data_IF_680946772912
#
_entry.id   IF_680946772912
#
_cell.length_a   1.000
_cell.length_b   1.000
_cell.length_c   1.000
_cell.angle_alpha   90.00
_cell.angle_beta   90.00
_cell.angle_gamma   90.00
#
_symmetry.space_group_name_H-M   'P 1'
#
loop_
_entity.id
_entity.type
_entity.pdbx_description
1 polymer ?
#
# COMPACT_ATOMS: atom_id res chain seq x y z
N UNK A 1 0.21 -1.35 -6.00
CA UNK A 1 1.43 -0.26 -7.32
C UNK A 1 0.77 0.83 -7.47
N UNK A 2 1.56 1.73 -8.07
CA UNK A 2 0.48 2.93 -7.83
C UNK A 2 0.15 3.98 -7.02
N UNK A 3 0.91 3.30 -5.78
CA UNK A 3 0.41 4.41 -4.43
C UNK A 3 0.47 5.56 -4.18
N UNK A 4 1.56 6.53 -5.13
CA UNK A 4 1.15 7.73 -5.03
C UNK A 4 0.52 8.68 -6.03
N UNK A 5 0.00 7.86 -6.74
CA UNK A 5 -1.52 8.20 -7.49
C UNK A 5 -2.42 8.93 -7.07
N UNK A 6 -3.12 9.44 -7.79
CA UNK A 6 -4.69 10.41 -7.53
C UNK A 6 -5.85 9.37 -7.01
N UNK A 7 -5.51 8.02 -7.93
CA UNK A 7 -6.57 6.99 -7.25
C UNK A 7 -6.25 6.56 -6.31
N UNK A 8 -4.94 6.06 -6.05
CA UNK A 8 -5.04 5.22 -4.74
C UNK A 8 -5.32 6.38 -3.42
N UNK A 9 -4.54 8.01 -3.51
CA UNK A 9 -4.90 8.57 -2.28
C UNK A 9 -6.37 8.55 -2.19
N UNK A 10 -7.02 8.97 -3.06
CA UNK A 10 -8.97 9.56 -3.33
C UNK A 10 -9.64 8.37 -2.91
N UNK A 11 -9.22 6.97 -3.32
CA UNK A 11 -10.31 5.88 -3.38
C UNK A 11 -9.85 4.70 -3.08
N UNK A 12 -8.52 4.07 -2.72
CA UNK A 12 -8.19 2.95 -2.47
C UNK A 12 -7.46 3.06 -1.78
N UNK A 13 -6.83 3.74 -0.63
CA UNK A 13 -6.79 3.66 0.31
C UNK A 13 -8.00 3.80 1.57
N UNK A 14 -8.74 5.13 0.91
CA UNK A 14 -10.25 4.95 2.03
C UNK A 14 -10.85 4.28 1.59
N UNK A 15 -10.91 3.21 0.81
CA UNK A 15 -12.23 1.82 0.75
C UNK A 15 -11.16 1.19 1.18
N UNK A 16 -10.24 1.02 1.78
CA UNK A 16 -9.21 -0.30 2.35
C UNK A 16 -9.03 -0.19 3.84
N UNK A 17 -9.39 1.48 4.38
CA UNK A 17 -9.78 1.76 5.39
C UNK A 17 -11.01 1.45 6.03
N UNK A 18 -11.96 1.80 5.10
CA UNK A 18 -13.52 1.71 5.15
C UNK A 18 -13.28 -0.02 5.89
N UNK A 19 -12.90 -0.76 4.91
CA UNK A 19 -12.89 -2.56 4.85
C UNK A 19 -12.46 -3.18 6.34
N UNK A 20 -11.05 -2.73 6.57
CA UNK A 20 -10.67 -2.34 8.18
C UNK A 20 -11.31 -1.99 9.42
N UNK A 21 -12.17 -0.78 9.19
CA UNK A 21 -12.48 -0.02 10.38
C UNK A 21 -14.22 -0.63 10.39
N UNK A 22 -14.29 -1.68 9.47
CA UNK A 22 -15.85 -2.58 9.64
C UNK A 22 -14.94 -4.12 9.71
N UNK A 23 -14.26 -4.24 9.90
CA UNK A 23 -13.55 -5.86 10.36
C UNK A 23 -13.42 -6.66 9.14
N UNK A 24 -13.77 -6.40 7.74
CA UNK A 24 -13.12 -6.87 6.85
C UNK A 24 -12.41 -6.78 5.98
N UNK A 25 -10.76 -6.57 6.45
CA UNK A 25 -9.99 -7.01 6.66
C UNK A 25 -8.60 -7.33 7.62
N UNK A 26 -7.94 -8.83 7.85
CA UNK A 26 -7.70 -9.64 9.10
C UNK A 26 -7.03 -8.48 9.21
N UNK A 27 -6.67 -8.54 11.08
CA UNK A 27 -5.98 -7.63 11.35
C UNK A 27 -4.03 -7.59 11.26
N UNK A 28 -3.31 -9.04 10.75
CA UNK A 28 -2.65 -9.55 10.07
C UNK A 28 -2.29 -8.94 8.66
N UNK A 29 -2.87 -8.45 8.30
CA UNK A 29 -2.93 -7.81 6.61
C UNK A 29 -1.88 -6.46 6.72
N UNK A 30 -1.26 -6.46 5.67
CA UNK A 30 -0.44 -5.57 5.79
C UNK A 30 -0.16 -4.62 4.15
N UNK A 31 -0.03 -3.80 4.22
CA UNK A 31 -0.63 -2.97 3.22
C UNK A 31 1.03 -2.10 2.55
N UNK A 32 1.69 -2.88 1.27
CA UNK A 32 2.65 -2.46 1.14
C UNK A 32 2.40 -1.29 -0.19
N UNK A 33 2.84 0.22 -0.25
CA UNK A 33 2.49 0.99 -1.30
C UNK A 33 3.99 0.94 -2.37
N UNK A 34 3.32 0.88 -3.61
CA UNK A 34 5.26 1.30 -4.39
C UNK A 34 4.50 2.10 -5.38
N UNK A 35 5.71 2.65 -5.79
CA UNK A 35 5.71 3.57 -6.79
C UNK A 35 6.69 4.66 -6.99
N UNK A 36 7.47 5.42 -8.04
CA UNK A 36 8.43 5.81 -8.20
C UNK A 36 8.57 6.94 -7.37
N UNK A 37 7.70 7.32 -7.16
CA UNK A 37 7.82 8.97 -6.12
C UNK A 37 8.37 8.57 -5.35
N UNK A 38 10.03 9.12 -4.72
CA UNK A 38 10.61 9.43 -3.71
C UNK A 38 9.87 9.48 -2.54
N UNK A 39 9.39 9.30 -1.58
CA UNK A 39 8.96 9.91 -0.34
C UNK A 39 9.61 8.78 0.86
N UNK A 40 9.40 9.41 1.68
CA UNK A 40 9.64 8.35 3.10
C UNK A 40 8.40 8.27 3.87
N UNK A 41 8.05 7.49 5.31
CA UNK A 41 7.32 7.04 5.64
C UNK A 41 6.51 7.81 6.08
N UNK A 42 6.71 8.72 6.98
CA UNK A 42 5.50 10.25 7.38
C UNK A 42 5.09 10.68 6.36
N UNK A 43 5.55 11.34 5.24
CA UNK A 43 4.76 11.40 3.99
C UNK A 43 3.70 10.49 2.98
N UNK A 44 4.43 9.78 2.85
CA UNK A 44 3.32 8.37 2.52
C UNK A 44 2.34 8.03 3.73
N UNK A 45 2.17 8.63 5.05
CA UNK A 45 0.82 8.24 5.76
C UNK A 45 0.16 9.31 5.89
N UNK A 46 0.85 10.51 5.69
CA UNK A 46 0.00 11.59 5.45
C UNK A 46 -1.07 11.57 4.65
N UNK A 47 -0.15 10.95 3.17
CA UNK A 47 -1.19 11.04 1.51
C UNK A 47 -1.92 9.46 2.04
N UNK A 48 -2.04 8.79 2.77
CA UNK A 48 -2.82 7.66 3.04
C UNK A 48 -3.86 8.01 3.98
N UNK A 49 -3.71 8.97 5.14
CA UNK A 49 -4.98 9.26 5.56
C UNK A 49 -5.68 10.52 5.32
N UNK A 50 -4.78 11.39 4.53
CA UNK A 50 -5.52 13.20 4.21
C UNK A 50 -7.15 13.18 3.47
N UNK A 51 -7.80 11.73 2.79
CA UNK A 51 -9.06 11.87 1.92
C UNK A 51 -9.83 10.70 3.10
N UNK A 52 -9.33 10.46 3.86
CA UNK A 52 -10.08 9.55 5.30
C UNK A 52 -10.96 10.37 6.24
N UNK A 53 -12.15 10.34 6.18
CA UNK A 53 -13.10 11.10 6.61
C UNK A 53 -13.55 10.90 8.26
N UNK A 54 -14.37 11.93 8.84
CA UNK A 54 -15.32 11.30 10.25
C UNK A 54 -13.95 10.63 11.30
N UNK A 55 -12.65 11.28 11.04
CA UNK A 55 -11.65 11.15 12.13
C UNK A 55 -11.92 12.14 13.84
N UNK A 56 -12.95 12.70 13.43
CA UNK A 56 -13.38 13.38 15.29
C UNK A 56 -13.73 12.27 16.24
N UNK A 57 -14.34 11.17 15.82
CA UNK A 57 -14.68 9.82 16.58
C UNK A 57 -13.41 9.18 17.17
N UNK A 58 -13.25 9.01 18.36
CA UNK A 58 -11.95 8.62 18.99
C UNK A 58 -11.81 7.25 18.29
N UNK A 59 -12.85 6.34 18.28
CA UNK A 59 -13.12 4.97 17.52
C UNK A 59 -12.67 4.91 16.75
N UNK A 60 -12.97 5.80 15.64
CA UNK A 60 -12.15 5.83 14.30
C UNK A 60 -10.93 6.44 13.91
N UNK A 61 -10.37 7.60 15.26
CA UNK A 61 -8.72 8.03 14.77
C UNK A 61 -8.06 6.21 15.61
N UNK A 62 -8.58 5.45 16.42
CA UNK A 62 -7.39 4.36 16.94
C UNK A 62 -7.64 3.41 15.82
N UNK A 63 -8.91 3.53 15.04
CA UNK A 63 -9.01 2.32 13.84
C UNK A 63 -8.34 2.84 12.63
N UNK A 64 -7.97 4.39 12.46
CA UNK A 64 -6.90 4.72 11.63
C UNK A 64 -5.73 4.44 11.85
N UNK A 65 -5.00 5.17 12.91
CA UNK A 65 -3.68 4.76 13.92
C UNK A 65 -3.35 3.38 13.30
N UNK A 66 -3.73 2.29 13.63
CA UNK A 66 -4.09 1.02 13.58
C UNK A 66 -3.37 0.64 12.27
N UNK A 67 -4.39 1.09 11.17
CA UNK A 67 -4.32 1.26 9.59
C UNK A 67 -3.11 1.24 8.89
N UNK A 68 -2.61 3.01 9.84
CA UNK A 68 -1.75 3.44 9.59
C UNK A 68 -0.35 2.36 9.50
N UNK A 69 0.00 1.93 10.28
CA UNK A 69 0.91 1.03 11.68
C UNK A 69 0.99 -0.25 10.48
N UNK A 70 -0.17 -0.29 9.61
CA UNK A 70 0.09 -1.91 8.67
C UNK A 70 0.67 -1.04 7.12
N UNK A 71 0.82 0.26 7.30
CA UNK A 71 1.30 0.43 5.68
C UNK A 71 2.69 1.04 5.78
N UNK A 72 3.42 0.26 4.45
CA UNK A 72 4.51 0.52 4.31
C UNK A 72 4.91 1.38 3.14
N UNK A 73 5.52 1.53 2.85
CA UNK A 73 5.99 2.31 1.04
C UNK A 73 7.41 2.07 0.49
N UNK A 74 7.33 1.80 -0.97
CA UNK A 74 8.99 1.65 -1.11
C UNK A 74 8.50 2.25 -2.57
N UNK A 75 9.62 2.86 -2.49
CA UNK A 75 10.37 3.52 -3.59
C UNK A 75 11.19 2.91 -4.97
N UNK A 76 9.95 2.79 -6.59
CA UNK A 76 10.90 2.05 -7.19
C UNK A 76 10.18 2.47 -8.55
N UNK A 77 11.33 2.26 -9.84
CA UNK A 77 10.78 1.92 -11.02
C UNK A 77 10.24 0.81 -11.14
N UNK A 78 9.09 1.15 -12.15
CA UNK A 78 8.75 -0.07 -13.08
C UNK A 78 8.83 -0.94 -14.44
N UNK A 79 10.30 -0.26 -14.34
CA UNK A 79 10.69 -0.41 -16.05
C UNK A 79 12.38 -1.06 -15.62
N UNK A 80 12.61 -1.53 -14.30
CA UNK A 80 14.11 -1.85 -13.58
C UNK A 80 13.89 -3.29 -12.65
N UNK A 81 14.69 -4.08 -12.58
CA UNK A 81 14.63 -4.78 -11.73
C UNK A 81 14.68 -4.56 -10.05
N UNK A 82 15.64 -3.34 -9.93
CA UNK A 82 16.15 -2.78 -8.82
C UNK A 82 14.86 -2.50 -7.27
N UNK A 83 13.95 -1.87 -8.27
CA UNK A 83 13.03 -1.76 -7.63
C UNK A 83 11.97 -2.94 -7.76
N UNK A 84 11.86 -4.08 -7.94
CA UNK A 84 10.83 -5.08 -7.69
C UNK A 84 11.87 -5.76 -6.80
N UNK A 85 12.88 -5.69 -6.83
CA UNK A 85 13.53 -6.42 -5.91
C UNK A 85 13.61 -5.54 -4.32
N UNK A 86 13.73 -4.11 -4.07
CA UNK A 86 13.63 -3.58 -3.07
C UNK A 86 11.91 -3.58 -2.54
N UNK A 87 10.64 -4.09 -3.95
CA UNK A 87 9.61 -4.50 -3.51
C UNK A 87 9.49 -5.92 -2.84
N UNK A 88 10.08 -6.98 -3.22
CA UNK A 88 9.97 -8.26 -3.06
C UNK A 88 10.82 -8.70 -1.49
N UNK A 89 11.84 -7.83 -1.47
CA UNK A 89 12.62 -7.90 0.06
C UNK A 89 11.50 -7.18 0.83
N UNK A 90 11.16 -6.09 0.97
CA UNK A 90 9.89 -6.02 2.06
C UNK A 90 8.73 -6.66 2.14
N UNK A 91 8.03 -7.41 1.31
CA UNK A 91 7.32 -8.12 1.13
C UNK A 91 7.21 -9.46 1.67
N UNK A 92 9.02 -9.66 1.79
CA UNK A 92 9.47 -11.16 2.33
C UNK A 92 9.49 -10.74 3.81
N UNK A 93 10.16 -9.28 4.43
CA UNK A 93 10.01 -8.91 5.76
C UNK A 93 8.53 -8.37 6.45
N UNK A 94 8.04 -8.62 5.47
CA UNK A 94 6.46 -8.52 6.22
C UNK A 94 5.82 -9.97 6.36
N UNK A 95 5.74 -10.71 5.33
CA UNK A 95 5.36 -11.88 5.91
C UNK A 95 6.12 -13.22 6.79
N UNK A 96 6.86 -12.76 7.11
CA UNK A 96 7.95 -13.09 8.05
C UNK A 96 7.51 -12.96 9.29
N UNK A 97 6.96 -11.78 9.47
CA UNK A 97 6.85 -10.77 10.47
C UNK A 97 4.81 -11.41 10.64
N UNK A 98 4.10 -11.75 10.15
CA UNK A 98 3.20 -11.89 9.85
C UNK A 98 2.31 -13.00 10.22
N UNK A 99 3.07 -13.72 9.07
CA UNK A 99 2.88 -15.28 8.59
C UNK A 99 1.86 -15.23 7.92
N UNK A 100 1.82 -14.06 6.70
CA UNK A 100 0.73 -13.89 5.84
C UNK A 100 1.64 -15.08 4.41
N UNK A 101 0.84 -15.60 3.39
CA UNK A 101 0.81 -16.21 2.40
C UNK A 101 0.31 -15.94 1.33
N UNK A 102 -0.88 -14.97 1.61
CA UNK A 102 -1.64 -14.61 0.34
C UNK A 102 -1.32 -12.68 -0.07
N UNK A 103 -0.64 -12.90 -1.43
CA UNK A 103 -0.13 -11.67 -2.10
C UNK A 103 -1.30 -11.14 -3.35
N UNK A 104 -2.34 -9.80 -3.08
CA UNK A 104 -3.01 -9.16 -3.58
C UNK A 104 -2.34 -8.16 -4.14
N UNK A 105 -1.89 -7.85 -5.66
CA UNK A 105 -1.65 -7.06 -6.14
C UNK A 105 -2.53 -6.06 -6.99
N UNK A 106 -2.91 -4.65 -6.28
CA UNK A 106 -3.61 -3.62 -6.86
C UNK A 106 -2.69 -3.07 -7.85
N UNK A 107 -2.94 -2.96 -9.39
CA UNK A 107 -2.30 -2.28 -10.45
C UNK A 107 -3.01 -0.86 -10.28
N UNK A 108 -2.81 -0.04 -9.39
CA UNK A 108 -3.95 1.61 -9.72
C UNK A 108 -2.88 2.58 -10.49
N UNK A 109 -2.63 1.89 -11.81
CA UNK A 109 -1.52 2.07 -12.82
C UNK A 109 -2.00 2.87 -13.79
N UNK A 110 -1.69 3.63 -15.14
CA UNK A 110 -1.67 4.26 -16.71
C UNK A 110 -1.60 2.32 -17.51
N UNK A 111 -2.39 2.39 -18.35
CA UNK A 111 -2.50 1.06 -19.25
C UNK A 111 -0.87 0.68 -19.56
N UNK A 112 -0.40 1.97 -20.07
CA UNK A 112 0.90 2.02 -20.60
C UNK A 112 2.30 1.24 -19.97
N UNK A 113 1.79 1.14 -18.48
CA UNK A 113 2.57 0.32 -17.76
C UNK A 113 2.42 -1.38 -17.45
N UNK A 114 0.95 -1.78 -17.48
CA UNK A 114 0.87 -2.61 -17.35
C UNK A 114 1.43 -3.66 -17.54
N UNK A 115 1.98 -3.86 -18.96
CA UNK A 115 2.58 -5.07 -19.19
C UNK A 115 3.86 -5.19 -18.54
N UNK A 116 4.91 -4.40 -18.38
CA UNK A 116 6.13 -4.04 -17.53
C UNK A 116 6.08 -4.29 -16.26
N UNK A 117 5.19 -4.15 -15.67
CA UNK A 117 5.10 -4.23 -14.19
C UNK A 117 4.33 -6.11 -13.96
N UNK A 118 3.02 -6.32 -14.63
CA UNK A 118 2.97 -7.78 -14.76
C UNK A 118 4.04 -8.89 -15.11
N UNK A 119 4.92 -8.37 -15.64
CA UNK A 119 5.70 -9.26 -16.43
C UNK A 119 6.97 -9.27 -15.37
N UNK A 120 7.47 -8.37 -14.40
CA UNK A 120 8.51 -8.48 -13.77
C UNK A 120 8.84 -9.43 -12.53
N UNK A 121 8.02 -10.56 -12.40
CA UNK A 121 8.08 -11.39 -11.50
C UNK A 121 8.40 -12.64 -11.88
N UNK A 122 8.59 -12.64 -13.55
CA UNK A 122 9.12 -13.98 -14.86
C UNK A 122 10.43 -13.26 -14.91
N UNK A 123 11.72 -12.89 -14.35
CA UNK A 123 12.90 -12.59 -14.97
C UNK A 123 13.62 -13.06 -14.07
#
# INVERSE_FOLDING_TARGET
LGASGDLAKKKTFPALFGLFNNGHIAPTTRIVGYARSKMDRPEFLKRVSQHIKNTNSPKVKAALDQFLDQCTYVAGHYDRDDGFQQLEKEIARVEKVTGAVDRLFYMALPPSVFIPVATAGYG
#
